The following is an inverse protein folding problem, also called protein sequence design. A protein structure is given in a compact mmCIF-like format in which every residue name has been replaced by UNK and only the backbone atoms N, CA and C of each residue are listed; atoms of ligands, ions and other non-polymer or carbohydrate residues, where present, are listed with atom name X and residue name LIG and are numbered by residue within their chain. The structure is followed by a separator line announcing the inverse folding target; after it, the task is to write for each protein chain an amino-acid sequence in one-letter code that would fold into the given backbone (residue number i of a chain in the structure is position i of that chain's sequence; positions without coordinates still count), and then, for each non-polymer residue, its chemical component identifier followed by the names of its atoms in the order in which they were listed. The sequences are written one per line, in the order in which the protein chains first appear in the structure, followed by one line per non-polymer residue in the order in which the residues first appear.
data_IF_722141925463
#
_entry.id   IF_722141925463
#
_cell.length_a   1.000
_cell.length_b   1.000
_cell.length_c   1.000
_cell.angle_alpha   90.00
_cell.angle_beta   90.00
_cell.angle_gamma   90.00
#
_symmetry.space_group_name_H-M   'P 1'
#
loop_
_entity.id
_entity.type
_entity.pdbx_description
1 polymer ?
#
# COMPACT_ATOMS: atom_id res chain seq x y z
N UNK A 1 1.41 27.35 -1.89
CA UNK A 1 1.07 26.25 -1.90
C UNK A 1 2.18 25.11 -1.57
N UNK A 2 2.14 24.21 -1.08
CA UNK A 2 3.37 23.59 -0.26
C UNK A 2 3.57 22.79 -1.82
N UNK A 3 5.28 22.19 -1.92
CA UNK A 3 5.12 21.58 -3.49
C UNK A 3 6.44 20.81 -2.16
N UNK A 4 6.04 18.98 -2.95
CA UNK A 4 7.12 18.12 -2.31
C UNK A 4 7.33 17.52 -3.00
N UNK A 5 8.95 16.45 -3.51
CA UNK A 5 9.17 15.96 -4.04
C UNK A 5 9.80 14.23 -3.52
N UNK A 6 9.03 13.53 -3.84
CA UNK A 6 9.01 11.70 -3.32
C UNK A 6 8.97 10.96 -4.05
N UNK A 7 9.93 9.51 -3.70
CA UNK A 7 10.09 8.87 -4.82
C UNK A 7 8.85 7.21 -4.65
N UNK A 8 7.84 7.63 -3.55
CA UNK A 8 6.99 6.69 -3.29
C UNK A 8 5.60 7.07 -3.55
N UNK A 9 5.46 8.11 -4.57
CA UNK A 9 4.26 8.77 -4.54
C UNK A 9 3.10 7.63 -4.98
N UNK A 10 2.02 7.77 -4.90
CA UNK A 10 0.67 6.63 -5.08
C UNK A 10 0.51 6.85 -6.71
N UNK A 11 1.23 8.39 -7.37
CA UNK A 11 0.79 8.52 -8.56
C UNK A 11 2.37 8.83 -9.17
N UNK A 12 2.53 7.93 -10.18
CA UNK A 12 3.24 8.65 -11.07
C UNK A 12 3.55 9.55 -11.94
N UNK A 13 3.29 10.78 -11.35
CA UNK A 13 3.37 12.26 -12.11
C UNK A 13 3.12 13.46 -11.13
N UNK A 14 2.17 14.41 -11.20
CA UNK A 14 2.22 15.16 -10.17
C UNK A 14 0.42 15.23 -10.05
N UNK A 15 0.62 15.30 -8.30
CA UNK A 15 -1.03 15.37 -7.85
C UNK A 15 -0.67 16.28 -6.65
N UNK A 16 -2.11 16.99 -6.39
CA UNK A 16 -2.20 17.77 -5.61
C UNK A 16 -3.44 17.08 -4.48
N UNK A 17 -2.95 17.53 -3.05
CA UNK A 17 -4.10 17.02 -1.66
C UNK A 17 -5.61 17.92 -2.15
N UNK A 18 -6.63 16.89 -1.76
CA UNK A 18 -7.97 17.62 -2.06
C UNK A 18 -8.87 17.59 -0.82
N UNK A 19 -8.12 16.97 -0.02
CA UNK A 19 -8.60 16.32 1.34
C UNK A 19 -7.46 15.78 2.12
N UNK A 20 -7.57 16.01 3.21
CA UNK A 20 -6.06 15.66 4.07
C UNK A 20 -7.00 14.27 5.42
N UNK A 21 -5.79 13.90 5.92
CA UNK A 21 -6.25 13.13 7.20
C UNK A 21 -6.97 14.15 7.91
N UNK A 22 -7.68 13.72 9.14
CA UNK A 22 -8.12 14.31 10.43
C UNK A 22 -9.03 15.15 9.99
N UNK A 23 -9.41 15.78 8.63
CA UNK A 23 -10.33 16.70 8.66
C UNK A 23 -11.58 16.19 8.89
N UNK A 24 -12.71 17.32 9.14
CA UNK A 24 -13.96 17.03 9.86
C UNK A 24 -14.94 18.26 9.13
N UNK A 25 -16.26 17.73 9.11
CA UNK A 25 -16.96 18.26 8.40
C UNK A 25 -18.52 17.77 7.78
N UNK A 26 -19.40 18.29 6.89
CA UNK A 26 -20.39 17.21 6.76
C UNK A 26 -20.44 16.43 5.37
N UNK A 27 -18.86 16.04 4.92
CA UNK A 27 -18.69 14.95 3.85
C UNK A 27 -18.53 13.64 5.23
N UNK A 28 -18.33 13.39 6.07
CA UNK A 28 -16.98 13.22 7.04
C UNK A 28 -18.00 12.72 8.70
N UNK A 29 -18.13 11.24 8.71
CA UNK A 29 -19.51 10.45 9.98
C UNK A 29 -18.57 11.19 11.12
N UNK A 30 -17.42 11.67 11.63
CA UNK A 30 -16.29 11.52 12.00
C UNK A 30 -15.20 12.96 12.03
N UNK A 31 -14.26 11.97 10.79
CA UNK A 31 -13.23 12.79 10.20
C UNK A 31 -13.05 12.20 9.27
N UNK A 32 -11.86 12.56 7.74
CA UNK A 32 -11.51 12.00 7.05
C UNK A 32 -10.47 11.07 7.40
N UNK A 33 -10.51 9.98 6.92
CA UNK A 33 -9.92 8.97 7.25
C UNK A 33 -8.41 8.58 7.01
N UNK A 34 -8.01 9.09 5.59
CA UNK A 34 -7.18 9.25 4.85
C UNK A 34 -7.00 10.63 3.98
N UNK A 35 -6.27 10.18 3.05
CA UNK A 35 -5.53 11.63 2.07
C UNK A 35 -6.22 11.49 0.72
N UNK A 36 -6.45 12.34 -0.05
CA UNK A 36 -7.26 12.69 -1.60
C UNK A 36 -5.93 13.59 -2.15
N UNK A 37 -5.39 11.90 -3.30
CA UNK A 37 -4.58 12.76 -4.41
C UNK A 37 -5.34 12.59 -5.59
N UNK A 38 -5.80 13.59 -6.10
CA UNK A 38 -6.26 14.27 -7.36
C UNK A 38 -4.67 14.43 -8.57
N UNK A 39 -4.96 14.37 -9.59
CA UNK A 39 -4.25 14.51 -11.07
C UNK A 39 -3.73 15.76 -10.90
N UNK A 40 -2.68 16.31 -10.81
CA UNK A 40 -2.48 17.92 -11.34
C UNK A 40 -1.71 18.21 -12.46
N UNK A 41 -1.47 19.15 -13.14
CA UNK A 41 -0.98 19.94 -14.33
C UNK A 41 -0.86 19.09 -15.59
N UNK A 42 0.12 18.41 -15.66
CA UNK A 42 0.31 17.18 -16.98
C UNK A 42 -0.28 15.48 -17.18
N UNK A 43 -0.73 15.62 -15.40
CA UNK A 43 -1.42 14.06 -15.23
C UNK A 43 -2.38 13.92 -15.99
N UNK A 44 -2.66 12.60 -16.65
CA UNK A 44 -3.98 12.07 -17.28
C UNK A 44 -4.96 12.10 -15.80
N UNK A 45 -6.21 12.24 -16.44
CA UNK A 45 -8.01 12.44 -15.20
C UNK A 45 -7.69 11.13 -14.63
N UNK A 46 -7.20 9.87 -15.39
CA UNK A 46 -7.31 8.52 -14.49
C UNK A 46 -5.98 7.97 -14.87
N UNK A 47 -4.73 8.30 -13.96
CA UNK A 47 -3.77 7.86 -13.99
C UNK A 47 -3.49 6.29 -13.21
N UNK A 48 -2.27 5.78 -13.73
CA UNK A 48 -2.14 4.38 -13.19
C UNK A 48 -1.33 4.78 -11.37
N UNK A 49 -2.04 3.59 -10.25
CA UNK A 49 -1.94 3.58 -8.84
C UNK A 49 -0.27 2.90 -8.82
N UNK A 50 0.22 3.18 -8.10
CA UNK A 50 1.28 2.37 -7.92
C UNK A 50 1.74 2.45 -6.01
N UNK A 51 2.11 1.09 -5.73
CA UNK A 51 2.12 0.67 -3.93
C UNK A 51 3.13 1.81 -3.68
N UNK A 52 3.17 2.27 -2.53
CA UNK A 52 3.81 3.23 -1.68
C UNK A 52 4.78 2.75 -0.66
N UNK A 53 4.78 1.52 -1.10
CA UNK A 53 5.39 0.58 -0.09
C UNK A 53 5.89 -0.64 -0.73
N UNK A 54 6.87 -1.55 -0.44
CA UNK A 54 7.40 -3.19 -0.59
C UNK A 54 6.67 -3.52 0.79
N UNK A 55 5.23 -4.54 -0.21
CA UNK A 55 4.52 -5.54 0.97
C UNK A 55 3.86 -6.81 0.19
N UNK A 56 2.70 -7.05 1.12
CA UNK A 56 1.80 -8.13 0.05
C UNK A 56 0.65 -7.53 0.23
N UNK A 57 -0.26 -7.73 -0.86
CA UNK A 57 -1.23 -7.46 -0.97
C UNK A 57 -2.29 -8.80 0.66
N UNK A 58 -3.00 -7.96 1.01
CA UNK A 58 -3.84 -9.14 1.42
C UNK A 58 -5.45 -9.08 1.67
N UNK A 59 -5.82 -8.02 1.26
CA UNK A 59 -7.00 -7.98 -0.15
C UNK A 59 -7.59 -7.36 -0.96
N UNK A 60 -8.03 -7.77 -1.95
CA UNK A 60 -8.66 -7.06 -3.11
C UNK A 60 -10.47 -6.90 -2.66
N UNK A 61 -11.23 -5.96 -3.03
CA UNK A 61 -12.08 -5.77 -3.12
C UNK A 61 -13.38 -5.05 -4.23
N UNK A 62 -13.91 -5.86 -4.87
CA UNK A 62 -14.33 -5.53 -5.88
C UNK A 62 -15.53 -4.61 -5.24
N UNK A 63 -16.34 -3.31 -6.28
CA UNK A 63 -17.38 -2.75 -6.03
C UNK A 63 -18.56 -3.28 -6.65
N UNK A 64 -19.43 -3.39 -5.91
CA UNK A 64 -20.98 -4.10 -5.89
C UNK A 64 -21.90 -3.09 -6.27
N UNK A 65 -21.87 -1.99 -6.08
CA UNK A 65 -23.09 -0.70 -6.43
C UNK A 65 -22.78 -0.28 -4.93
N UNK A 66 -22.63 -0.70 -3.59
CA UNK A 66 -23.12 -0.26 -1.93
C UNK A 66 -21.89 -0.20 -1.43
N UNK A 67 -20.62 -0.16 -1.58
CA UNK A 67 -19.29 0.01 -1.28
C UNK A 67 -19.48 1.78 -1.04
N UNK A 68 -18.96 2.38 0.00
CA UNK A 68 -18.52 3.62 -0.18
C UNK A 68 -17.28 4.14 -0.47
N UNK A 69 -16.65 2.70 -0.64
CA UNK A 69 -15.14 3.65 -1.02
C UNK A 69 -14.65 2.54 -2.22
N UNK A 70 -15.67 2.25 -2.86
CA UNK A 70 -15.24 1.61 -4.49
C UNK A 70 -14.72 0.77 -4.46
N UNK A 71 -14.18 0.00 -5.44
CA UNK A 71 -12.66 -1.10 -5.82
C UNK A 71 -11.76 -0.47 -4.77
N UNK A 72 -10.93 -1.39 -4.02
CA UNK A 72 -10.37 -1.16 -3.12
C UNK A 72 -9.32 -2.27 -3.19
N UNK A 73 -8.13 -2.57 -3.00
CA UNK A 73 -6.79 -3.07 -2.77
C UNK A 73 -6.00 -2.73 -1.53
N UNK A 74 -5.59 -3.40 -0.36
CA UNK A 74 -4.94 -3.31 0.33
C UNK A 74 -3.83 -4.28 0.73
N UNK A 75 -3.02 -3.51 0.97
CA UNK A 75 -1.70 -4.09 1.04
C UNK A 75 -0.46 -3.92 2.41
N UNK A 76 -0.09 -4.31 3.17
CA UNK A 76 0.34 -4.85 4.26
C UNK A 76 1.60 -4.62 3.37
N UNK A 77 2.53 -3.41 4.71
CA UNK A 77 4.03 -2.96 4.66
C UNK A 77 4.59 -3.71 5.03
N UNK A 78 6.09 -4.18 4.40
CA UNK A 78 7.11 -5.34 5.14
C UNK A 78 7.93 -4.40 6.23
N UNK A 79 7.49 -2.91 5.85
CA UNK A 79 8.83 -2.16 7.11
C UNK A 79 8.30 -1.75 8.65
N UNK A 80 6.69 -1.70 8.63
CA UNK A 80 6.17 -1.56 9.24
C UNK A 80 4.79 -2.29 9.97
N UNK A 81 5.00 -3.23 9.15
CA UNK A 81 3.95 -4.38 9.18
C UNK A 81 2.27 -3.51 9.19
N UNK A 82 2.23 -2.45 9.04
CA UNK A 82 0.84 -1.38 8.49
C UNK A 82 0.29 -1.56 7.71
N UNK A 83 -0.89 -1.12 7.11
CA UNK A 83 -1.67 -1.86 6.15
C UNK A 83 -1.76 -0.30 5.58
N UNK A 84 -2.13 -0.50 3.39
CA UNK A 84 -2.16 0.88 3.08
C UNK A 84 -3.31 0.44 2.19
N UNK A 85 -4.54 1.00 2.26
CA UNK A 85 -5.39 1.11 1.50
C UNK A 85 -5.49 2.00 0.21
N UNK A 86 -5.99 1.60 -0.71
CA UNK A 86 -6.01 2.83 -1.83
C UNK A 86 -7.81 2.05 -2.16
N UNK A 87 -8.42 3.27 -2.31
CA UNK A 87 -10.12 2.95 -2.74
C UNK A 87 -10.28 4.05 -4.16
N UNK A 88 -11.27 3.79 -4.17
CA UNK A 88 -12.02 4.46 -5.29
C UNK A 88 -11.41 3.99 -6.85
N UNK A 89 -11.52 2.94 -7.40
CA UNK A 89 -10.12 2.45 -8.20
C UNK A 89 -11.34 2.69 -9.18
N UNK A 90 -11.11 2.38 -10.78
CA UNK A 90 -11.49 2.57 -11.88
C UNK A 90 -12.47 1.24 -11.91
N UNK A 91 -11.33 0.10 -11.67
CA UNK A 91 -11.51 -1.41 -11.68
C UNK A 91 -11.30 -1.72 -10.69
N UNK A 92 -11.77 -3.22 -10.34
CA UNK A 92 -10.90 -3.91 -9.48
C UNK A 92 -9.52 -4.02 -9.69
N UNK A 93 -8.41 -4.12 -8.50
CA UNK A 93 -6.73 -4.16 -8.88
C UNK A 93 -6.90 -5.30 -9.78
N UNK A 94 -5.65 -5.23 -10.29
CA UNK A 94 -5.27 -6.57 -11.23
C UNK A 94 -4.03 -7.67 -10.50
N UNK A 95 -4.34 -7.15 -9.35
CA UNK A 95 -3.36 -8.13 -8.14
C UNK A 95 -3.88 -9.19 -7.65
N UNK A 96 -3.46 -9.79 -7.09
CA UNK A 96 -4.12 -11.60 -6.35
C UNK A 96 -3.69 -11.27 -4.80
N UNK A 97 -4.34 -11.25 -4.10
CA UNK A 97 -4.18 -11.83 -2.47
C UNK A 97 -2.87 -12.65 -2.45
N UNK A 98 -1.50 -12.34 -1.71
CA UNK A 98 -0.42 -12.33 -1.88
C UNK A 98 0.76 -12.24 -2.47
N UNK A 99 0.16 -11.33 -3.70
CA UNK A 99 0.89 -11.20 -4.64
C UNK A 99 1.99 -10.21 -3.77
N UNK A 100 3.06 -10.07 -4.15
CA UNK A 100 4.44 -9.05 -3.91
C UNK A 100 4.73 -7.83 -4.60
N UNK A 101 4.75 -6.90 -3.76
CA UNK A 101 4.62 -5.19 -4.29
C UNK A 101 5.96 -4.66 -3.94
N UNK A 102 5.75 -4.08 -4.71
CA UNK A 102 7.54 -2.75 -4.42
C UNK A 102 6.88 -1.02 -5.34
N UNK A 103 7.26 -0.62 -5.00
CA UNK A 103 6.60 0.89 -5.66
C UNK A 103 6.78 1.08 -6.59
N UNK A 104 7.46 -0.04 -7.56
CA UNK A 104 7.05 0.31 -9.23
C UNK A 104 6.42 -0.85 -9.73
N UNK A 105 5.57 -1.33 -8.68
CA UNK A 105 4.19 -1.85 -9.39
C UNK A 105 3.04 -1.30 -8.93
N UNK A 106 2.05 -1.33 -10.03
CA UNK A 106 0.49 -0.84 -10.37
C UNK A 106 0.11 -1.28 -9.96
N UNK A 107 -1.04 -0.98 -8.85
CA UNK A 107 -1.94 -1.55 -7.95
C UNK A 107 -3.48 -1.44 -8.73
N UNK A 108 -3.35 -0.57 -9.67
CA UNK A 108 -4.85 -0.34 -9.75
C UNK A 108 -4.75 1.40 -11.09
N UNK A 109 -5.96 1.46 -11.06
CA UNK A 109 -6.15 2.95 -12.17
C UNK A 109 -7.06 3.72 -10.58
N UNK A 110 -6.66 4.76 -10.98
CA UNK A 110 -7.40 5.78 -10.05
C UNK A 110 -8.89 5.93 -11.05
N UNK A 111 -10.19 6.27 -10.48
CA UNK A 111 -11.38 6.37 -10.42
C UNK A 111 -11.81 7.12 -10.25
N UNK A 112 -13.48 6.59 -10.16
CA UNK A 112 -14.36 7.47 -9.09
C UNK A 112 -15.51 6.80 -8.66
N UNK A 113 -15.58 5.23 -8.39
CA UNK A 113 -16.07 4.56 -7.93
C UNK A 113 -16.33 4.59 -6.68
N UNK A 114 -17.79 4.03 -5.98
CA UNK A 114 -18.31 4.84 -4.83
C UNK A 114 -18.75 5.98 -4.41
N UNK A 115 -18.91 6.59 -3.41
CA UNK A 115 -19.76 7.71 -3.13
C UNK A 115 -18.65 9.20 -3.03
N UNK A 116 -18.19 9.17 -4.17
CA UNK A 116 -17.03 10.13 -4.66
C UNK A 116 -18.21 11.52 -5.30
N UNK A 117 -17.42 12.97 -5.09
CA UNK A 117 -17.92 14.01 -6.31
C UNK A 117 -17.34 14.07 -7.26
N UNK A 118 -15.91 13.46 -7.72
CA UNK A 118 -14.52 13.43 -8.72
C UNK A 118 -13.94 12.55 -8.66
N UNK A 119 -13.21 12.10 -9.42
CA UNK A 119 -11.77 11.46 -9.59
C UNK A 119 -10.83 11.56 -8.76
N UNK A 120 -10.54 10.96 -7.66
CA UNK A 120 -9.18 11.04 -6.97
C UNK A 120 -9.31 9.34 -6.56
N UNK A 121 -8.03 9.56 -5.62
CA UNK A 121 -7.30 8.60 -4.87
C UNK A 121 -7.36 8.68 -3.25
N UNK A 122 -8.69 7.95 -3.10
CA UNK A 122 -8.34 8.09 -1.49
C UNK A 122 -7.55 7.24 -0.59
N UNK A 123 -6.15 7.45 -0.06
CA UNK A 123 -5.53 6.68 0.05
C UNK A 123 -5.43 6.51 1.70
N UNK A 124 -5.48 5.51 3.07
CA UNK A 124 -5.57 4.96 3.95
C UNK A 124 -4.50 4.73 4.20
N UNK A 125 -3.67 4.58 5.34
CA UNK A 125 -2.85 3.97 6.58
C UNK A 125 -3.42 3.80 7.81
N UNK A 126 -3.10 2.83 8.52
CA UNK A 126 -3.11 2.12 9.25
C UNK A 126 -2.86 0.55 9.95
N UNK A 127 -3.06 0.63 11.33
CA UNK A 127 -2.12 -0.40 12.41
C UNK A 127 -3.06 -1.90 11.90
N UNK A 128 -4.49 -2.06 11.44
CA UNK A 128 -4.92 -3.74 11.31
C UNK A 128 -5.87 -3.17 9.37
N UNK A 129 -5.92 -4.21 9.16
CA UNK A 129 -6.49 -5.17 8.34
C UNK A 129 -8.44 -4.83 8.22
N UNK A 130 -8.69 -4.85 9.25
CA UNK A 130 -9.86 -4.66 9.76
C UNK A 130 -10.12 -2.61 10.24
N UNK A 131 -10.68 -1.86 9.78
CA UNK A 131 -10.70 -0.45 9.42
C UNK A 131 -11.55 -0.47 10.61
N UNK A 132 -11.52 0.55 11.59
CA UNK A 132 -12.32 1.36 12.45
C UNK A 132 -11.34 2.26 12.77
N UNK A 133 -11.91 3.70 13.64
CA UNK A 133 -11.46 4.88 13.68
C UNK A 133 -10.16 5.01 14.46
N UNK A 134 -9.81 4.08 15.12
CA UNK A 134 -9.18 4.03 16.25
C UNK A 134 -7.74 2.98 15.69
N UNK A 135 -7.97 2.87 14.40
CA UNK A 135 -6.78 1.93 13.57
C UNK A 135 -6.09 2.61 12.53
N UNK A 136 -6.87 4.19 12.32
CA UNK A 136 -6.25 4.78 11.88
C UNK A 136 -5.28 6.02 11.97
N UNK A 137 -4.00 5.59 10.85
CA UNK A 137 -3.10 6.03 11.08
C UNK A 137 -2.94 7.83 9.82
N UNK A 138 -2.27 8.86 10.04
CA UNK A 138 -2.51 9.74 8.98
C UNK A 138 -0.70 9.50 8.01
N UNK A 139 -1.55 9.59 6.94
CA UNK A 139 -0.55 8.82 5.21
C UNK A 139 -0.09 9.61 5.28
N UNK A 140 0.02 10.76 5.22
CA UNK A 140 0.45 12.08 4.73
C UNK A 140 1.78 12.09 5.39
N UNK A 141 1.86 11.98 7.10
CA UNK A 141 2.93 11.48 8.08
C UNK A 141 4.20 10.39 7.41
N UNK A 142 3.17 9.54 7.22
CA UNK A 142 3.70 8.02 7.08
C UNK A 142 4.76 8.22 5.09
N UNK A 143 4.06 8.87 4.52
CA UNK A 143 4.89 9.54 3.03
C UNK A 143 5.70 10.74 3.34
N UNK A 144 5.59 11.39 4.76
CA UNK A 144 6.69 12.66 4.80
C UNK A 144 6.61 13.73 4.20
N UNK A 145 4.87 13.72 3.66
CA UNK A 145 4.65 15.40 2.97
C UNK A 145 3.32 15.74 3.76
N UNK A 146 3.47 17.12 3.70
CA UNK A 146 2.49 17.89 4.13
C UNK A 146 1.26 17.68 4.54
N UNK A 147 0.71 17.42 5.51
CA UNK A 147 -1.00 16.90 5.54
C UNK A 147 -1.81 18.42 5.82
N UNK A 148 -1.62 19.20 4.25
CA UNK A 148 -2.38 20.30 4.12
C UNK A 148 -3.05 20.09 2.75
N UNK A 149 -4.69 20.35 2.76
CA UNK A 149 -4.94 21.14 1.12
C UNK A 149 -3.84 21.69 0.08
N UNK A 150 -3.77 21.24 -1.04
CA UNK A 150 -3.38 22.28 -2.01
C UNK A 150 -2.19 21.81 -2.08
N UNK A 151 -1.30 20.94 -1.45
CA UNK A 151 0.26 20.43 -1.45
C UNK A 151 -0.05 19.84 -2.43
N UNK A 152 1.44 20.35 -3.09
CA UNK A 152 1.35 19.77 -4.39
C UNK A 152 2.55 18.22 -4.46
N UNK A 153 2.63 17.20 -4.96
CA UNK A 153 3.29 15.98 -4.63
C UNK A 153 4.04 15.67 -6.24
N UNK A 154 5.26 15.91 -6.13
CA UNK A 154 5.55 15.37 -7.54
C UNK A 154 6.30 13.84 -7.17
N UNK A 155 5.93 13.19 -7.85
CA UNK A 155 6.79 11.79 -8.10
C UNK A 155 8.90 12.21 -9.16
N UNK A 156 9.41 11.57 -8.03
CA UNK A 156 10.63 12.23 -8.77
C UNK A 156 11.37 11.50 -9.65
N UNK A 157 10.57 9.85 -10.17
CA UNK A 157 10.92 9.11 -11.37
C UNK A 157 12.32 8.41 -11.04
N UNK A 158 12.57 8.07 -9.17
CA UNK A 158 12.93 6.95 -9.13
C UNK A 158 12.32 5.83 -8.64
N UNK A 159 12.56 4.86 -9.32
CA UNK A 159 11.69 3.43 -9.03
C UNK A 159 12.94 2.80 -8.13
N UNK A 160 12.42 2.65 -6.71
CA UNK A 160 13.55 1.71 -6.00
C UNK A 160 13.60 0.15 -6.88
N UNK A 161 14.45 -0.67 -6.81
CA UNK A 161 14.70 -1.54 -7.07
C UNK A 161 14.17 -2.57 -6.70
N UNK A 162 13.39 -4.12 -6.96
CA UNK A 162 12.93 -4.65 -5.75
C UNK A 162 14.27 -5.07 -5.14
N UNK A 163 14.46 -5.05 -3.44
CA UNK A 163 15.01 -5.79 -2.86
C UNK A 163 15.20 -7.39 -3.59
N UNK A 164 16.40 -7.65 -3.85
CA UNK A 164 17.01 -9.02 -4.23
C UNK A 164 15.98 -9.99 -3.23
N UNK A 165 15.11 -11.04 -4.27
CA UNK A 165 14.36 -12.18 -3.38
C UNK A 165 15.36 -13.05 -2.35
N UNK A 166 15.34 -12.96 -1.16
CA UNK A 166 15.80 -13.89 -0.06
C UNK A 166 16.71 -15.19 -0.93
N UNK A 167 17.61 -15.46 -1.35
CA UNK A 167 18.12 -16.64 -2.18
C UNK A 167 17.55 -17.44 -1.63
N UNK A 168 16.54 -18.67 -1.97
CA UNK A 168 16.25 -19.93 -1.72
C UNK A 168 16.91 -20.33 -0.58
N UNK A 169 16.30 -20.83 0.71
CA UNK A 169 17.08 -21.05 1.72
C UNK A 169 17.51 -22.75 1.38
N UNK A 170 18.77 -22.53 1.00
CA UNK A 170 19.85 -23.77 0.83
C UNK A 170 19.12 -25.07 1.23
N UNK A 171 18.58 -25.74 0.99
CA UNK A 171 17.99 -26.91 1.78
C UNK A 171 19.66 -27.68 2.34
N UNK A 172 19.14 -27.38 4.01
CA UNK A 172 20.53 -28.08 4.69
C UNK A 172 20.41 -29.69 4.38
N UNK A 173 20.96 -30.21 2.97
CA UNK A 173 20.87 -31.74 3.41
C UNK A 173 21.35 -32.75 4.53
N UNK A 174 19.76 -32.69 5.36
CA UNK A 174 20.25 -33.78 6.57
C UNK A 174 20.80 -34.46 6.10
N UNK A 175 22.68 -34.11 6.73
CA UNK A 175 23.67 -35.71 6.59
C UNK A 175 23.15 -36.07 7.64
N UNK A 176 22.32 -37.55 7.25
CA UNK A 176 22.43 -39.05 8.25
C UNK A 176 23.28 -39.18 8.92
N UNK A 177 23.52 -38.82 9.74
CA UNK A 177 24.96 -39.11 10.74
C UNK A 177 24.40 -40.53 11.12
N UNK A 178 25.20 -41.73 10.55
CA UNK A 178 24.91 -42.98 11.17
C UNK A 178 25.39 -43.23 12.39
N UNK A 179 24.19 -43.47 13.40
CA UNK A 179 24.22 -43.57 14.37
C UNK A 179 24.30 -45.42 15.03
N UNK A 180 25.10 -45.61 13.94
CA UNK A 180 25.41 -47.32 13.93
C UNK A 180 27.21 -47.19 14.63
N UNK A 181 27.66 -45.65 14.72
CA UNK A 181 29.20 -46.14 14.94
C UNK A 181 29.01 -45.91 16.58
N UNK A 182 28.04 -45.45 17.35
CA UNK A 182 28.52 -45.48 18.46
C UNK A 182 27.71 -46.37 19.76
N UNK A 183 27.45 -47.31 19.45
CA UNK A 183 26.78 -48.52 19.95
C UNK A 183 27.85 -49.52 19.94
N UNK A 184 28.76 -49.73 19.57
CA UNK A 184 30.18 -50.75 19.77
C UNK A 184 31.05 -50.47 20.46
N UNK A 185 30.98 -49.42 21.52
CA UNK A 185 32.27 -49.13 22.55
C UNK A 185 32.02 -49.76 23.89
N UNK A 186 30.56 -49.66 24.07
CA UNK A 186 30.29 -49.84 25.45
C UNK A 186 29.73 -51.02 25.76
N UNK A 187 30.24 -52.61 25.24
CA UNK A 187 30.01 -53.54 25.38
C UNK A 187 31.30 -54.73 25.58
N UNK A 188 31.92 -53.83 26.81
CA UNK A 188 33.24 -54.73 27.75
C UNK A 188 33.91 -53.99 28.61
N UNK A 189 33.39 -53.91 29.83
CA UNK A 189 33.24 -54.24 31.48
C UNK A 189 32.99 -54.61 32.04
#
# INVERSE_FOLDING_TARGET
MAEVTINNSPIHGDSILTAVYGETGPNWSRFHTGTDFAPYGSTPSNPDLYSVCTGVVVNVITYTGTQALGNQVVIQDDSTGNFWRYCHMNAPSPLSIGDRVTTATKVGVLGSTGNVTGPHLHLEYGTTSYWSYDTFLNPSDALGIPNARGTIVHYDGSVVPPEPEPEPEQEIKKHKFPWVLYARKFRNR
#
